data_IF_546960158427
#
_entry.id   IF_546960158427
#
_cell.length_a   1.000
_cell.length_b   1.000
_cell.length_c   1.000
_cell.angle_alpha   90.00
_cell.angle_beta   90.00
_cell.angle_gamma   90.00
#
_symmetry.space_group_name_H-M   'P 1'
#
loop_
_entity.id
_entity.type
_entity.pdbx_description
1 polymer ?
#
# COMPACT_ATOMS: atom_id res chain seq x y z
N UNK A 1 -11.65 -10.07 12.66
CA UNK A 1 -10.49 -9.81 13.12
C UNK A 1 -10.43 -9.09 14.48
N UNK A 2 -10.03 -9.57 15.64
CA UNK A 2 -9.44 -8.82 16.76
C UNK A 2 -8.58 -7.69 16.60
N UNK A 3 -8.40 -6.84 17.63
CA UNK A 3 -7.16 -5.49 17.39
C UNK A 3 -6.27 -6.17 17.09
N UNK A 4 -5.67 -6.93 18.08
CA UNK A 4 -4.23 -7.69 18.44
C UNK A 4 -3.82 -8.63 17.35
N UNK A 5 -4.36 -8.92 16.44
CA UNK A 5 -4.05 -9.48 15.55
C UNK A 5 -4.15 -8.59 14.27
N UNK A 6 -5.07 -7.30 14.04
CA UNK A 6 -5.17 -6.40 13.30
C UNK A 6 -3.77 -5.78 13.90
N UNK A 7 -2.91 -5.19 14.82
CA UNK A 7 -1.99 -4.84 15.22
C UNK A 7 -0.91 -5.19 14.78
N UNK A 8 -0.89 -6.75 14.16
CA UNK A 8 0.49 -7.00 13.94
C UNK A 8 1.03 -7.05 12.49
N UNK A 9 1.48 -6.02 11.98
CA UNK A 9 2.33 -6.28 10.42
C UNK A 9 3.26 -7.06 10.77
N UNK A 10 3.23 -7.80 9.59
CA UNK A 10 4.25 -8.99 9.55
C UNK A 10 5.78 -8.72 9.33
N UNK A 11 6.03 -7.55 8.45
CA UNK A 11 7.29 -7.02 7.92
C UNK A 11 7.39 -5.56 8.57
N UNK A 12 6.30 -4.25 9.03
CA UNK A 12 6.75 -3.12 9.56
C UNK A 12 6.73 -2.96 10.60
N UNK A 13 7.21 -2.18 11.44
CA UNK A 13 6.52 -1.42 13.20
C UNK A 13 6.11 -0.47 12.41
N UNK A 14 4.93 -0.32 12.27
CA UNK A 14 4.19 1.43 12.34
C UNK A 14 3.06 1.80 13.15
N UNK A 15 2.66 3.00 12.92
CA UNK A 15 1.76 3.22 14.20
C UNK A 15 1.03 2.47 13.75
N UNK A 16 -0.14 2.93 14.66
CA UNK A 16 -1.93 2.19 14.94
C UNK A 16 -2.68 1.91 13.77
N UNK A 17 -2.99 3.17 13.52
CA UNK A 17 -3.67 3.64 12.48
C UNK A 17 -3.43 2.89 11.15
N UNK A 18 -2.18 3.01 10.61
CA UNK A 18 -1.65 2.70 9.32
C UNK A 18 -1.24 1.40 9.48
N UNK A 19 -1.25 0.38 10.57
CA UNK A 19 -0.82 -1.17 10.55
C UNK A 19 -2.59 -1.32 10.63
N UNK A 20 -3.90 -0.61 10.95
CA UNK A 20 -5.04 -1.11 10.61
C UNK A 20 -5.25 -1.09 9.40
N UNK A 21 -4.91 0.26 8.75
CA UNK A 21 -5.33 0.25 7.43
C UNK A 21 -4.61 -0.61 6.26
N UNK A 22 -3.34 -1.10 6.42
CA UNK A 22 -3.00 -2.09 6.09
C UNK A 22 -3.52 -3.17 6.06
N UNK A 23 -4.40 -3.74 7.20
CA UNK A 23 -4.26 -5.41 7.54
C UNK A 23 -5.74 -5.32 6.79
N UNK A 24 -6.63 -4.32 6.75
CA UNK A 24 -7.67 -4.17 6.09
C UNK A 24 -7.66 -3.49 4.18
N UNK A 25 -6.25 -3.15 3.79
CA UNK A 25 -6.25 -3.19 2.71
C UNK A 25 -6.42 -1.50 2.40
N UNK A 26 -7.14 -0.70 3.12
CA UNK A 26 -7.45 0.32 3.23
C UNK A 26 -6.07 1.35 2.76
N UNK A 27 -4.86 0.89 3.43
CA UNK A 27 -3.62 2.09 2.71
C UNK A 27 -3.52 1.65 1.68
N UNK A 28 -3.38 0.57 0.65
CA UNK A 28 -3.63 0.45 -0.11
C UNK A 28 -3.91 1.15 -1.08
N UNK A 29 -5.63 0.81 -0.91
CA UNK A 29 -6.55 1.72 -1.29
C UNK A 29 -6.18 3.33 -2.02
N UNK A 30 -5.85 3.82 -0.53
CA UNK A 30 -5.10 4.96 -0.53
C UNK A 30 -4.33 5.30 -1.44
N UNK A 31 -3.60 4.26 -1.74
CA UNK A 31 -2.10 4.65 -2.63
C UNK A 31 -2.47 3.88 -3.74
N UNK A 32 -3.43 3.77 -4.63
CA UNK A 32 -3.63 3.81 -5.68
C UNK A 32 -4.62 4.76 -5.89
N UNK A 33 -5.51 5.41 -4.76
CA UNK A 33 -6.03 6.94 -5.43
C UNK A 33 -4.67 8.13 -5.47
N UNK A 34 -3.87 7.99 -4.49
CA UNK A 34 -2.11 8.63 -4.71
C UNK A 34 -1.91 8.60 -6.38
N UNK A 35 -1.60 7.87 -6.48
CA UNK A 35 -0.60 7.03 -7.58
C UNK A 35 -1.62 7.55 -8.94
N UNK A 36 -3.15 7.30 -8.98
CA UNK A 36 -4.02 8.38 -10.02
C UNK A 36 -3.42 9.27 -9.96
N UNK A 37 -3.72 10.31 -8.91
CA UNK A 37 -3.47 11.94 -8.73
C UNK A 37 -1.99 11.99 -9.21
N UNK A 38 -0.64 11.68 -8.85
CA UNK A 38 0.54 11.46 -8.85
C UNK A 38 1.20 11.39 -10.56
N UNK A 39 0.56 10.33 -11.11
CA UNK A 39 0.81 9.89 -12.57
C UNK A 39 -0.09 10.36 -13.12
N UNK A 40 -1.53 10.84 -13.18
CA UNK A 40 -2.15 11.47 -14.12
C UNK A 40 -2.96 10.04 -14.78
N UNK A 41 -3.27 9.26 -13.88
CA UNK A 41 -3.64 8.03 -14.78
C UNK A 41 -4.80 7.88 -14.36
N UNK A 42 -5.87 6.70 -15.06
CA UNK A 42 -6.89 6.74 -14.60
C UNK A 42 -6.95 5.53 -13.69
N UNK A 43 -7.84 5.21 -12.80
CA UNK A 43 -8.35 4.20 -12.10
C UNK A 43 -7.98 2.62 -12.27
N UNK A 44 -8.45 2.30 -13.67
CA UNK A 44 -8.48 0.84 -14.33
C UNK A 44 -6.67 1.31 -14.94
N UNK A 45 -6.10 2.11 -14.87
CA UNK A 45 -4.99 1.61 -15.36
C UNK A 45 -3.54 1.47 -14.05
N UNK A 46 -4.28 1.33 -12.82
CA UNK A 46 -3.23 0.92 -11.91
C UNK A 46 -4.39 -0.69 -11.10
N UNK A 47 -3.11 -1.50 -11.53
CA UNK A 47 -3.37 -2.89 -10.37
C UNK A 47 -2.97 -2.60 -9.20
N UNK A 48 -3.40 -3.17 -8.39
CA UNK A 48 -2.70 -3.79 -6.78
C UNK A 48 -2.74 -5.08 -7.27
N UNK A 49 -1.08 -5.55 -6.86
CA UNK A 49 -0.76 -7.50 -6.26
C UNK A 49 -0.75 -7.37 -4.78
N UNK A 50 -0.68 -8.29 -4.37
CA UNK A 50 -0.31 -8.93 -3.08
C UNK A 50 0.95 -9.38 -3.40
N UNK A 51 2.25 -8.87 -2.94
CA UNK A 51 3.25 -9.83 -2.80
C UNK A 51 3.67 -9.53 -1.14
N UNK A 52 3.69 -10.74 -1.01
CA UNK A 52 4.18 -11.15 0.67
C UNK A 52 5.73 -10.95 1.18
N UNK A 53 6.56 -11.25 0.06
CA UNK A 53 8.04 -10.92 0.60
C UNK A 53 8.20 -9.37 0.60
N UNK A 54 7.62 -8.50 0.03
CA UNK A 54 7.40 -7.07 -0.12
C UNK A 54 8.96 -6.28 -0.08
N UNK A 55 9.46 -6.82 -1.50
CA UNK A 55 10.69 -6.68 -2.14
C UNK A 55 9.98 -5.93 -3.12
N UNK A 56 9.31 -5.81 -3.81
CA UNK A 56 8.78 -4.84 -4.68
C UNK A 56 8.04 -4.09 -4.48
N UNK A 57 7.95 -3.11 -4.76
CA UNK A 57 7.11 -1.72 -4.25
C UNK A 57 6.27 -1.25 -4.72
N UNK A 58 6.80 -1.08 -6.66
CA UNK A 58 6.21 -0.72 -7.12
C UNK A 58 6.49 -0.80 -8.60
N UNK A 59 5.61 -1.19 -9.91
CA UNK A 59 6.16 -1.52 -11.17
C UNK A 59 5.17 -0.76 -12.40
N UNK A 60 5.74 -0.41 -13.57
CA UNK A 60 5.25 0.29 -14.42
C UNK A 60 5.33 -0.69 -15.61
N UNK A 61 3.98 -0.98 -16.45
CA UNK A 61 3.79 -1.76 -17.28
C UNK A 61 3.88 -0.96 -18.73
N UNK A 62 4.81 -1.07 -19.71
CA UNK A 62 4.21 -0.38 -20.92
C UNK A 62 3.99 -0.90 -21.95
N UNK A 63 3.14 -0.20 -22.85
CA UNK A 63 2.65 -0.41 -23.99
C UNK A 63 3.35 -1.54 -24.98
N UNK A 64 4.53 -2.11 -25.09
CA UNK A 64 5.09 -2.78 -25.45
C UNK A 64 5.02 -4.08 -24.72
N UNK A 65 4.69 -4.46 -23.35
CA UNK A 65 4.61 -5.16 -22.08
C UNK A 65 5.66 -5.42 -21.75
N UNK A 66 6.76 -4.48 -21.74
CA UNK A 66 7.88 -4.49 -20.97
C UNK A 66 7.54 -4.00 -19.03
N UNK A 67 7.83 -4.52 -18.22
CA UNK A 67 8.05 -4.25 -16.96
C UNK A 67 8.71 -3.50 -16.05
N UNK A 68 9.12 -2.10 -15.96
CA UNK A 68 10.07 -2.14 -14.98
C UNK A 68 9.62 -1.90 -13.46
N UNK A 69 10.40 -1.97 -12.21
CA UNK A 69 10.21 -2.72 -11.10
C UNK A 69 11.41 -1.81 -10.46
N UNK A 70 10.29 -1.42 -8.99
CA UNK A 70 11.34 -1.08 -7.83
C UNK A 70 11.59 -2.20 -7.20
N UNK A 71 12.89 -2.32 -6.82
CA UNK A 71 13.07 -3.22 -5.80
C UNK A 71 13.91 -2.58 -4.95
N UNK A 72 13.88 -3.41 -3.52
CA UNK A 72 14.57 -3.07 -1.97
C UNK A 72 13.76 -4.28 -0.80
N UNK A 73 14.84 -3.91 0.14
CA UNK A 73 14.13 -4.47 1.44
C UNK A 73 12.85 -3.17 1.99
N UNK A 74 12.33 -4.08 2.63
CA UNK A 74 11.18 -3.05 3.21
C UNK A 74 11.92 -2.42 4.52
N UNK A 75 12.64 -1.00 3.81
CA UNK A 75 12.87 -0.15 4.74
C UNK A 75 12.64 1.30 4.34
N UNK A 76 11.64 2.26 5.02
CA UNK A 76 11.58 3.37 4.67
C UNK A 76 13.09 4.37 4.49
N UNK A 77 13.83 4.33 5.24
CA UNK A 77 14.98 5.20 5.02
C UNK A 77 15.80 4.96 3.27
N UNK A 78 15.38 4.22 2.69
CA UNK A 78 15.49 4.02 1.18
C UNK A 78 14.55 5.37 0.15
N UNK A 79 13.32 5.05 0.28
CA UNK A 79 12.43 6.15 -0.83
C UNK A 79 12.54 7.65 0.47
N UNK A 80 13.07 7.63 1.45
CA UNK A 80 13.07 8.81 2.23
C UNK A 80 14.51 9.48 1.57
N UNK A 81 15.56 9.18 1.88
CA UNK A 81 16.76 9.18 1.34
C UNK A 81 16.97 9.60 0.00
N UNK A 82 16.01 8.46 -0.84
CA UNK A 82 16.40 9.34 -2.09
C UNK A 82 15.50 10.65 -2.62
N UNK A 83 14.13 10.94 -1.63
CA UNK A 83 13.54 11.95 -1.75
C UNK A 83 14.68 13.19 -1.44
N UNK A 84 15.07 13.33 -0.29
CA UNK A 84 15.85 14.11 -0.18
C UNK A 84 17.51 14.93 -0.78
N UNK A 85 17.64 13.39 -1.81
CA UNK A 85 18.92 13.74 -2.58
C UNK A 85 18.61 13.38 -4.28
N UNK A 86 17.34 13.47 -4.31
CA UNK A 86 16.74 13.57 -5.94
C UNK A 86 17.51 14.81 -6.70
N UNK A 87 17.95 14.12 -8.08
CA UNK A 87 17.92 13.30 -8.65
C UNK A 87 18.97 11.84 -8.25
N UNK A 88 20.09 12.97 -7.62
CA UNK A 88 21.12 12.15 -6.96
C UNK A 88 20.97 10.82 -5.98
N UNK A 89 21.35 9.38 -5.91
CA UNK A 89 21.24 8.46 -5.12
C UNK A 89 22.33 8.79 -3.94
N UNK A 90 22.03 9.06 -2.97
CA UNK A 90 22.80 8.70 -1.36
C UNK A 90 23.40 7.60 -1.25
N UNK A 91 24.56 7.21 -0.92
CA UNK A 91 24.85 6.20 0.19
C UNK A 91 24.09 6.11 1.41
N UNK A 92 23.15 4.75 1.32
CA UNK A 92 22.45 4.77 2.46
C UNK A 92 23.19 3.64 3.51
N UNK A 93 22.40 3.57 4.82
CA UNK A 93 23.25 2.42 5.35
C UNK A 93 22.02 1.35 5.60
N UNK A 94 20.99 1.58 4.62
CA UNK A 94 19.87 0.34 4.50
C UNK A 94 20.67 -0.86 3.96
N UNK A 95 20.38 -2.02 4.93
CA UNK A 95 21.05 -3.51 3.87
C UNK A 95 20.49 -3.35 2.03
N UNK A 96 21.54 -4.14 1.93
CA UNK A 96 21.12 -4.45 0.23
C UNK A 96 20.51 -5.09 -0.24
N UNK A 97 19.46 -5.14 -1.14
CA UNK A 97 19.08 -6.69 -1.32
C UNK A 97 19.74 -8.10 -1.49
N UNK A 98 19.38 -8.90 -1.38
CA UNK A 98 20.27 -10.21 -1.34
C UNK A 98 19.35 -11.02 -1.95
N UNK A 99 19.44 -11.41 -3.39
CA UNK A 99 18.82 -11.90 -4.32
C UNK A 99 18.95 -13.68 -3.82
N UNK A 100 19.92 -14.14 -2.95
CA UNK A 100 19.82 -15.58 -2.47
C UNK A 100 18.69 -15.83 -1.43
N UNK A 101 18.60 -14.56 -0.66
CA UNK A 101 17.83 -14.61 0.31
C UNK A 101 16.79 -14.66 -0.42
N UNK A 102 15.90 -13.61 -1.15
CA UNK A 102 14.67 -13.57 -1.72
C UNK A 102 15.63 -14.58 -3.12
N UNK A 103 14.79 -15.56 -3.04
CA UNK A 103 14.82 -16.38 -4.65
C UNK A 103 13.92 -16.48 -5.33
N UNK A 104 12.56 -16.62 -4.38
CA UNK A 104 11.47 -16.63 -5.24
C UNK A 104 10.37 -15.51 -5.06
N UNK A 105 9.97 -14.85 -5.69
CA UNK A 105 9.06 -13.87 -5.52
C UNK A 105 7.03 -14.08 -6.19
N UNK A 106 6.70 -14.29 -5.30
CA UNK A 106 5.70 -14.05 -5.58
C UNK A 106 3.97 -13.10 -5.51
N UNK A 107 3.32 -13.41 -6.49
CA UNK A 107 2.31 -12.55 -6.56
C UNK A 107 0.92 -13.14 -6.56
N UNK A 108 -0.20 -12.11 -5.81
CA UNK A 108 -1.40 -13.10 -5.87
C UNK A 108 -2.19 -11.61 -6.16
N UNK A 109 -3.55 -12.10 -6.66
CA UNK A 109 -4.20 -11.11 -6.73
C UNK A 109 -5.14 -10.72 -5.54
N UNK A 110 -5.60 -9.60 -5.17
CA UNK A 110 -6.20 -9.18 -3.90
C UNK A 110 -7.98 -9.66 -4.06
N UNK A 111 -8.28 -10.25 -2.66
CA UNK A 111 -9.35 -11.03 -2.71
C UNK A 111 -10.64 -9.60 -2.19
N UNK A 112 -10.97 -9.10 -3.49
CA UNK A 112 -11.84 -8.00 -3.41
C UNK A 112 -13.15 -8.43 -2.42
N UNK A 113 -13.97 -8.97 -2.04
CA UNK A 113 -14.89 -9.67 -1.46
C UNK A 113 -14.31 -9.70 0.12
N UNK A 114 -13.38 -10.31 0.69
CA UNK A 114 -12.62 -10.05 1.81
C UNK A 114 -11.74 -8.26 2.23
N UNK A 115 -11.29 -7.89 0.80
CA UNK A 115 -10.79 -6.88 1.61
C UNK A 115 -11.93 -5.43 0.26
N UNK A 116 -12.99 -5.06 1.52
CA UNK A 116 -13.79 -4.46 0.85
C UNK A 116 -13.41 -3.12 0.85
N UNK A 117 -12.82 -2.77 1.75
CA UNK A 117 -12.24 -1.08 2.20
C UNK A 117 -11.07 -0.95 0.35
N UNK A 118 -10.52 -1.64 -0.17
CA UNK A 118 -10.00 -1.78 -1.49
C UNK A 118 -10.80 -1.60 -2.43
N UNK A 119 -11.98 -2.39 -2.88
CA UNK A 119 -13.18 -2.30 -3.49
C UNK A 119 -13.63 -0.53 -3.69
N UNK A 120 -13.94 -0.63 -2.59
CA UNK A 120 -14.41 0.91 -1.62
C UNK A 120 -13.64 2.10 -2.46
N UNK A 121 -12.45 2.16 -2.54
CA UNK A 121 -11.46 3.10 -2.71
C UNK A 121 -11.60 2.88 -4.59
N UNK A 122 -11.50 1.99 -5.03
CA UNK A 122 -11.88 2.03 -6.36
C UNK A 122 -12.88 2.49 -7.19
N UNK A 123 -14.16 2.28 -6.51
CA UNK A 123 -14.87 3.10 -6.51
C UNK A 123 -14.85 4.45 -6.25
N UNK A 124 -14.93 5.45 -5.06
CA UNK A 124 -14.23 6.55 -4.75
C UNK A 124 -13.63 7.05 -6.14
N UNK A 125 -12.21 6.31 -6.24
CA UNK A 125 -11.43 6.91 -7.09
C UNK A 125 -12.52 7.04 -8.78
N UNK A 126 -13.13 6.35 -9.21
CA UNK A 126 -14.09 6.27 -9.86
C UNK A 126 -15.02 7.34 -10.40
N UNK A 127 -15.99 7.01 -9.28
CA UNK A 127 -17.28 8.32 -9.05
C UNK A 127 -16.37 9.65 -8.70
N UNK A 128 -14.96 9.81 -8.34
CA UNK A 128 -14.51 11.23 -8.18
C UNK A 128 -14.98 12.24 -7.78
N UNK A 129 -14.77 13.42 -7.70
CA UNK A 129 -15.17 14.28 -7.29
C UNK A 129 -14.29 14.59 -5.21
N UNK A 130 -15.20 14.44 -4.21
CA UNK A 130 -15.18 14.77 -3.10
C UNK A 130 -15.04 13.09 -2.30
N UNK A 131 -15.53 12.17 -3.29
CA UNK A 131 -16.13 10.73 -2.70
C UNK A 131 -14.09 10.35 -1.95
N UNK A 132 -13.39 10.30 -2.73
CA UNK A 132 -11.96 10.02 -2.13
C UNK A 132 -11.67 10.86 -0.31
N UNK A 133 -12.49 11.87 -0.19
CA UNK A 133 -12.27 12.73 1.01
C UNK A 133 -13.13 12.12 2.19
N UNK A 134 -14.10 11.59 1.34
CA UNK A 134 -15.40 11.00 1.99
C UNK A 134 -15.03 9.74 3.03
N UNK A 135 -14.38 8.75 1.74
CA UNK A 135 -13.87 7.68 2.05
C UNK A 135 -12.63 7.75 3.53
N UNK A 136 -11.90 8.78 3.28
CA UNK A 136 -10.83 8.94 4.07
C UNK A 136 -11.59 9.29 5.64
N UNK A 137 -12.31 10.34 5.33
CA UNK A 137 -13.11 10.67 6.60
C UNK A 137 -13.59 9.63 7.58
N UNK A 138 -14.47 8.85 6.49
CA UNK A 138 -15.13 8.06 7.09
C UNK A 138 -14.00 6.86 7.89
N UNK A 139 -13.06 6.44 7.07
CA UNK A 139 -12.18 5.52 7.80
C UNK A 139 -11.26 5.86 8.77
N UNK A 140 -11.04 7.14 8.84
CA UNK A 140 -10.44 8.11 10.31
C UNK A 140 -11.61 7.67 11.58
N UNK A 141 -12.71 7.87 11.14
CA UNK A 141 -13.53 7.69 12.46
C UNK A 141 -14.00 6.15 12.68
N UNK A 142 -14.12 5.19 11.83
CA UNK A 142 -13.93 3.39 11.84
C UNK A 142 -12.98 3.31 12.49
N UNK A 143 -12.18 3.72 12.10
CA UNK A 143 -10.31 3.21 12.67
C UNK A 143 -10.09 3.56 14.31
N UNK A 144 -10.56 5.19 14.18
CA UNK A 144 -10.52 5.60 15.82
C UNK A 144 -11.39 4.33 17.06
N UNK A 145 -12.76 4.28 15.86
CA UNK A 145 -13.40 3.54 17.16
C UNK A 145 -13.10 2.08 16.99
N UNK A 146 -12.56 1.39 16.48
CA UNK A 146 -12.20 0.27 16.53
C UNK A 146 -11.00 -0.06 17.31
N UNK A 147 -10.04 0.92 17.13
CA UNK A 147 -9.07 1.27 18.28
C UNK A 147 -9.50 1.19 19.96
N UNK A 148 -10.93 1.65 20.16
CA UNK A 148 -11.28 2.16 21.20
C UNK A 148 -12.00 1.12 21.67
N UNK A 149 -11.77 0.17 20.75
CA UNK A 149 -12.84 -1.23 21.03
C UNK A 149 -14.25 -1.17 20.94
N UNK A 150 -14.88 0.58 20.50
CA UNK A 150 -16.71 0.68 20.25
C UNK A 150 -17.15 -0.44 18.82
N UNK A 151 -16.27 -0.72 18.04
CA UNK A 151 -17.23 -1.32 17.22
C UNK A 151 -16.14 -2.79 16.45
N UNK A 152 -16.28 -3.82 16.13
CA UNK A 152 -15.80 -4.82 15.51
C UNK A 152 -15.76 -4.87 14.34
N UNK A 153 -13.99 -5.43 13.45
CA UNK A 153 -14.04 -5.66 12.00
C UNK A 153 -14.07 -6.83 12.21
N UNK A 154 -15.68 -7.19 10.98
CA UNK A 154 -15.74 -8.42 10.45
C UNK A 154 -14.99 -8.98 9.67
#
# INVERSE_FOLDING_TARGET
MTKAQALRHPNWTMGAKITIDSASMMNKGFEMIEAKWLFDVTPDQVQVVVHPQSVIHSMVQFEDGAVIAQLGIPDMKLPIAYAFSFPTRMRSMAPRLDFNQYSTLTFEEPDMERFRNLAFAFEAARQGGNMPCILNAANEVVVAAFLQDRIAVS
#
